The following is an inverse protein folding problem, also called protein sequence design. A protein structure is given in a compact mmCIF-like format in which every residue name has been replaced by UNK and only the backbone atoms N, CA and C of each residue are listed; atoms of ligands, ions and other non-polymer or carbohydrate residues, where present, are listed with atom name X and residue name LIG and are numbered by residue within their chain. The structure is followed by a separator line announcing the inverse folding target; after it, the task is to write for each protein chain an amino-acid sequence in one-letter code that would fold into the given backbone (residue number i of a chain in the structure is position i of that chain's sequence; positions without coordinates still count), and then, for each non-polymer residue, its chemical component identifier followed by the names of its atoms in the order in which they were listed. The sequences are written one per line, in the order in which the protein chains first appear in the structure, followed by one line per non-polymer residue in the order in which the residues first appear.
data_IF_700980660378
#
_entry.id   IF_700980660378
#
_cell.length_a   1.000
_cell.length_b   1.000
_cell.length_c   1.000
_cell.angle_alpha   90.00
_cell.angle_beta   90.00
_cell.angle_gamma   90.00
#
_symmetry.space_group_name_H-M   'P 1'
#
loop_
_entity.id
_entity.type
_entity.pdbx_description
1 polymer ?
#
# COMPACT_ATOMS: atom_id res chain seq x y z
N UNK A 1 -6.82 -10.29 -13.27
CA UNK A 1 -6.56 -10.63 -11.89
C UNK A 1 -5.44 -9.13 -11.01
N UNK A 2 -4.42 -8.43 -11.52
CA UNK A 2 -4.13 -7.43 -10.78
C UNK A 2 -4.92 -6.62 -10.74
N UNK A 3 -5.53 -5.96 -11.41
CA UNK A 3 -6.21 -5.10 -11.51
C UNK A 3 -7.82 -4.81 -9.76
N UNK A 4 -8.12 -6.44 -9.56
CA UNK A 4 -9.00 -7.04 -9.05
C UNK A 4 -8.50 -6.55 -7.73
N UNK A 5 -6.95 -7.33 -7.41
CA UNK A 5 -6.24 -7.04 -6.13
C UNK A 5 -5.88 -5.72 -5.92
N UNK A 6 -5.75 -4.58 -7.04
CA UNK A 6 -5.17 -3.39 -6.77
C UNK A 6 -6.38 -2.39 -6.21
N UNK A 7 -7.77 -2.94 -6.56
CA UNK A 7 -8.86 -2.15 -6.24
C UNK A 7 -8.97 -2.72 -4.95
N UNK A 8 -8.90 -4.10 -4.59
CA UNK A 8 -9.55 -4.55 -3.17
C UNK A 8 -8.08 -4.25 -1.80
N UNK A 9 -6.93 -4.25 -2.31
CA UNK A 9 -6.38 -2.99 -1.58
C UNK A 9 -6.65 -1.60 -1.25
N UNK A 10 -6.60 -1.17 -2.33
CA UNK A 10 -7.44 0.51 -2.19
C UNK A 10 -8.45 0.82 -1.22
N UNK A 11 -9.54 -0.22 -1.48
CA UNK A 11 -10.67 -0.50 -0.27
C UNK A 11 -10.61 -0.23 0.54
N UNK A 12 -9.38 -1.39 0.95
CA UNK A 12 -9.02 -1.20 2.41
C UNK A 12 -7.89 -0.17 3.22
N UNK A 13 -6.96 0.51 2.24
CA UNK A 13 -6.12 1.12 2.74
C UNK A 13 -7.63 2.92 2.87
N UNK A 14 -8.01 2.84 2.03
CA UNK A 14 -9.13 3.91 2.02
C UNK A 14 -9.83 3.63 3.58
N UNK A 15 -10.65 3.25 3.83
CA UNK A 15 -11.50 2.53 5.05
C UNK A 15 -10.50 2.67 6.60
N UNK A 16 -9.20 1.99 6.15
CA UNK A 16 -8.12 2.45 7.95
C UNK A 16 -8.09 3.87 7.57
N UNK A 17 -7.92 4.39 6.20
CA UNK A 17 -7.40 6.04 6.52
C UNK A 17 -8.62 7.09 6.69
N UNK A 18 -10.18 6.48 6.43
CA UNK A 18 -11.14 6.90 7.03
C UNK A 18 -11.38 6.74 8.30
N UNK A 19 -11.18 5.69 8.89
CA UNK A 19 -11.29 5.31 10.22
C UNK A 19 -10.47 6.38 11.20
N UNK A 20 -8.82 6.59 10.60
CA UNK A 20 -7.77 6.82 10.73
C UNK A 20 -7.93 8.52 11.35
N UNK A 21 -9.04 9.10 10.15
CA UNK A 21 -9.10 10.54 10.25
C UNK A 21 -10.33 10.80 11.07
N UNK A 22 -11.11 9.76 11.52
CA UNK A 22 -12.56 10.26 12.58
C UNK A 22 -12.07 9.46 13.97
N UNK A 23 -10.89 9.08 14.09
CA UNK A 23 -10.91 8.25 15.48
C UNK A 23 -10.07 9.29 16.31
N UNK A 24 -10.28 9.61 17.25
CA UNK A 24 -9.39 11.27 18.31
C UNK A 24 -8.16 9.74 18.77
N UNK A 25 -8.11 8.60 18.74
CA UNK A 25 -7.18 7.77 19.29
C UNK A 25 -7.47 6.32 18.43
N UNK A 26 -6.55 6.37 17.17
CA UNK A 26 -6.21 5.76 16.29
C UNK A 26 -4.90 4.58 16.89
N UNK A 27 -5.41 3.69 17.13
CA UNK A 27 -4.07 2.26 17.70
C UNK A 27 -3.06 2.42 16.12
N UNK A 28 -2.37 2.18 16.98
CA UNK A 28 -0.83 2.23 15.96
C UNK A 28 -1.14 0.56 14.81
N UNK A 29 -1.70 -0.12 15.54
CA UNK A 29 -2.08 -1.63 13.90
C UNK A 29 -2.83 -0.68 12.93
N UNK A 30 -3.50 0.26 12.97
CA UNK A 30 -4.45 0.52 12.05
C UNK A 30 -3.84 1.35 10.86
N UNK A 31 -2.78 2.25 11.58
CA UNK A 31 -1.72 2.90 10.89
C UNK A 31 -0.57 1.30 9.66
N UNK A 32 -0.09 0.68 10.61
CA UNK A 32 0.52 -0.45 10.52
C UNK A 32 -0.53 -1.32 8.73
N UNK A 33 -1.69 -1.41 9.59
CA UNK A 33 -2.69 -2.26 8.43
C UNK A 33 -2.72 -1.03 7.64
N UNK A 34 -2.91 -0.03 7.28
CA UNK A 34 -3.15 1.02 6.16
C UNK A 34 -2.02 1.01 5.37
N UNK A 35 -0.47 0.58 5.79
CA UNK A 35 0.78 0.75 5.47
C UNK A 35 0.85 -0.45 4.24
N UNK A 36 0.41 -1.52 4.89
CA UNK A 36 0.58 -2.61 4.68
C UNK A 36 -0.02 -2.73 3.18
N UNK A 37 -1.63 -2.73 3.24
CA UNK A 37 -2.56 -2.65 2.30
C UNK A 37 -1.94 -1.25 0.86
N UNK A 38 -1.13 -0.38 1.63
CA UNK A 38 -0.59 0.42 0.57
C UNK A 38 0.63 0.11 -0.10
N UNK A 39 1.52 -0.65 0.79
CA UNK A 39 2.59 -1.31 -0.03
C UNK A 39 2.02 -2.41 -0.86
N UNK A 40 1.09 -3.38 -0.57
CA UNK A 40 0.80 -4.31 -1.72
C UNK A 40 0.27 -3.85 -2.96
N UNK A 41 -0.76 -2.38 -2.45
CA UNK A 41 -0.91 -2.03 -3.47
C UNK A 41 -0.26 -1.73 -4.69
N UNK A 42 0.87 -0.82 -4.19
CA UNK A 42 1.96 -0.43 -5.09
C UNK A 42 2.92 -1.21 -5.52
N UNK A 43 2.77 -2.64 -5.15
CA UNK A 43 3.65 -4.05 -5.44
C UNK A 43 2.89 -4.67 -6.69
N UNK A 44 1.57 -4.70 -6.82
CA UNK A 44 0.84 -4.72 -8.28
C UNK A 44 0.73 -4.01 -8.86
N UNK A 45 0.78 -2.70 -8.69
CA UNK A 45 1.18 -1.78 -9.59
C UNK A 45 2.60 -1.80 -10.52
N UNK A 46 3.44 -2.10 -9.97
CA UNK A 46 4.55 -2.55 -10.74
C UNK A 46 4.65 -3.43 -11.20
N UNK A 47 4.13 -4.60 -10.90
CA UNK A 47 4.23 -5.96 -11.62
C UNK A 47 3.15 -5.92 -13.06
N UNK A 48 2.06 -4.52 -12.79
CA UNK A 48 1.74 -4.07 -13.93
C UNK A 48 2.21 -3.71 -14.91
N UNK A 49 2.80 -2.74 -14.72
CA UNK A 49 3.57 -1.32 -15.58
C UNK A 49 4.92 -2.08 -15.99
N UNK A 50 5.20 -3.33 -15.24
CA UNK A 50 5.96 -4.59 -15.60
C UNK A 50 6.02 -5.05 -17.27
N UNK A 51 4.66 -5.56 -16.61
CA UNK A 51 4.09 -6.68 -17.46
C UNK A 51 4.11 -5.93 -18.93
N UNK A 52 3.20 -4.48 -18.77
CA UNK A 52 3.44 -3.53 -19.96
C UNK A 52 4.20 -2.74 -20.52
N UNK A 53 6.02 -3.41 -20.18
CA UNK A 53 6.75 -3.02 -21.18
C UNK A 53 7.17 -1.79 -20.28
N UNK A 54 6.88 -1.19 -19.38
CA UNK A 54 7.00 -0.11 -19.00
C UNK A 54 7.70 -0.36 -17.66
N UNK A 55 9.08 -0.14 -18.17
CA UNK A 55 10.08 -0.91 -16.70
C UNK A 55 10.41 0.10 -15.98
N UNK A 56 10.71 1.47 -16.40
CA UNK A 56 10.80 2.48 -14.91
C UNK A 56 10.27 2.83 -13.88
N UNK A 57 8.64 2.81 -14.69
CA UNK A 57 7.39 3.20 -14.10
C UNK A 57 7.17 2.04 -12.75
N UNK A 58 7.47 1.12 -13.56
CA UNK A 58 7.71 -0.19 -12.85
C UNK A 58 8.42 -0.46 -11.58
N UNK A 59 10.04 0.47 -11.58
CA UNK A 59 10.61 0.05 -10.41
C UNK A 59 10.11 1.09 -9.34
N UNK A 60 9.70 2.71 -9.60
CA UNK A 60 9.11 3.49 -9.12
C UNK A 60 8.43 2.82 -7.77
N UNK A 61 7.21 2.15 -8.34
CA UNK A 61 6.41 1.11 -7.75
C UNK A 61 6.62 0.36 -6.57
N UNK A 62 7.70 -0.39 -7.19
CA UNK A 62 8.55 -1.19 -5.97
C UNK A 62 9.65 -0.49 -5.81
N UNK A 63 9.71 0.39 -5.50
CA UNK A 63 10.98 1.52 -4.51
C UNK A 63 10.00 1.74 -3.64
N UNK A 64 8.68 2.36 -4.23
CA UNK A 64 7.63 2.33 -3.07
C UNK A 64 7.38 2.00 -2.16
N UNK A 65 6.25 0.34 -3.02
CA UNK A 65 5.65 -0.82 -2.23
C UNK A 65 7.52 -0.99 -0.81
N UNK A 66 8.46 -1.36 -1.46
CA UNK A 66 9.52 -1.72 -0.17
C UNK A 66 9.91 -0.50 0.53
N UNK A 67 9.37 0.78 0.43
CA UNK A 67 9.82 2.25 1.21
C UNK A 67 8.07 1.92 2.29
N UNK A 68 6.99 1.70 2.02
CA UNK A 68 6.05 1.32 2.51
C UNK A 68 5.93 0.50 3.43
N UNK A 69 6.48 -0.60 3.29
CA UNK A 69 7.46 -2.05 4.03
C UNK A 69 8.12 -1.59 4.96
N UNK A 70 8.52 -0.70 4.63
CA UNK A 70 10.04 -0.45 5.98
C UNK A 70 9.14 1.09 6.97
N UNK A 71 8.38 1.44 6.35
CA UNK A 71 7.19 2.58 7.53
C UNK A 71 6.45 1.55 8.49
N UNK A 72 5.71 0.00 7.43
CA UNK A 72 4.88 -0.12 8.13
C UNK A 72 6.12 -1.14 9.05
N UNK A 73 7.08 -1.14 9.14
CA UNK A 73 8.02 -1.68 9.66
C UNK A 73 7.93 -1.32 10.96
N UNK A 74 8.29 -0.24 10.57
CA UNK A 74 8.97 1.28 11.60
C UNK A 74 7.33 1.11 12.56
N UNK A 75 6.30 1.31 12.24
CA UNK A 75 5.09 1.85 12.75
C UNK A 75 4.84 0.71 14.02
N UNK A 76 5.56 -0.68 14.02
CA UNK A 76 5.48 -1.60 15.10
C UNK A 76 6.24 -1.66 16.11
N UNK A 77 7.30 -0.81 16.16
CA UNK A 77 8.45 -0.55 16.86
C UNK A 77 8.14 0.93 17.99
#
# INVERSE_FOLDING_TARGET
MLFKFRVLFSLIAISFALYALFSEQTPDIIYTCMFLALSMMMHMMGLSEIKANRKPAGWLYFSTAVFLGFVMTYSLF
#
